data_IF_155243331904
#
_entry.id   IF_155243331904
#
_cell.length_a   1.000
_cell.length_b   1.000
_cell.length_c   1.000
_cell.angle_alpha   90.00
_cell.angle_beta   90.00
_cell.angle_gamma   90.00
#
_symmetry.space_group_name_H-M   'P 1'
#
loop_
_entity.id
_entity.type
_entity.pdbx_description
1 polymer ?
#
# COMPACT_ATOMS: atom_id res chain seq x y z
N UNK A 1 -13.34 -1.09 24.69
CA UNK A 1 -14.23 -2.24 24.68
C UNK A 1 -15.21 -2.69 23.67
N UNK A 2 -16.23 -3.57 23.61
CA UNK A 2 -17.24 -4.04 22.89
C UNK A 2 -17.06 -3.31 21.17
N UNK A 3 -17.52 -1.87 21.46
CA UNK A 3 -17.91 -1.30 20.67
C UNK A 3 -16.73 -0.87 19.67
N UNK A 4 -15.55 -0.64 20.21
CA UNK A 4 -14.42 0.10 18.85
C UNK A 4 -14.18 -1.46 18.58
N UNK A 5 -14.26 -2.77 19.28
CA UNK A 5 -14.02 -4.17 18.68
C UNK A 5 -14.86 -4.76 17.34
N UNK A 6 -15.99 -4.32 17.75
CA UNK A 6 -17.47 -4.44 16.09
C UNK A 6 -17.08 -3.12 15.28
N UNK A 7 -16.85 -2.21 15.84
CA UNK A 7 -16.38 -1.22 14.44
C UNK A 7 -15.37 -1.21 13.95
N UNK A 8 -13.68 -1.32 14.83
CA UNK A 8 -12.56 -2.01 13.82
C UNK A 8 -12.80 -2.97 13.23
N UNK A 9 -13.29 -3.96 13.35
CA UNK A 9 -14.11 -5.49 12.41
C UNK A 9 -14.81 -5.26 11.24
N UNK A 10 -15.52 -4.70 11.23
CA UNK A 10 -16.21 -4.07 10.29
C UNK A 10 -15.55 -3.27 9.41
N UNK A 11 -15.04 -2.25 9.69
CA UNK A 11 -14.16 -1.66 9.06
C UNK A 11 -12.88 -2.46 8.03
N UNK A 12 -11.86 -3.22 8.83
CA UNK A 12 -11.43 -4.23 8.13
C UNK A 12 -11.89 -4.95 7.39
N UNK A 13 -13.02 -5.11 7.11
CA UNK A 13 -13.82 -6.64 6.31
C UNK A 13 -13.50 -5.23 4.65
N UNK A 14 -13.83 -4.13 5.13
CA UNK A 14 -14.26 -3.12 4.17
C UNK A 14 -13.19 -2.24 3.21
N UNK A 15 -12.12 -1.82 4.09
CA UNK A 15 -11.34 -0.93 3.74
C UNK A 15 -9.66 -1.90 4.22
N UNK A 16 -9.18 -2.04 3.70
CA UNK A 16 -7.66 -2.78 3.33
C UNK A 16 -6.55 -1.82 3.85
N UNK A 17 -6.11 -2.18 5.17
CA UNK A 17 -5.10 -1.30 5.42
C UNK A 17 -3.95 -1.89 6.17
N UNK A 18 -2.57 -1.45 6.35
CA UNK A 18 -1.39 -2.04 6.28
C UNK A 18 -0.91 -2.32 7.88
N UNK A 19 -0.50 -2.68 8.47
CA UNK A 19 -0.28 -2.59 9.63
C UNK A 19 0.94 -3.87 9.57
N UNK A 20 2.30 -3.01 10.31
CA UNK A 20 3.42 -3.55 10.27
C UNK A 20 3.26 -4.57 11.32
N UNK A 21 3.83 -5.85 11.26
CA UNK A 21 3.92 -7.06 11.98
C UNK A 21 5.05 -7.16 12.76
N UNK A 22 6.04 -6.12 12.42
CA UNK A 22 7.06 -6.21 13.65
C UNK A 22 7.01 -5.03 14.59
N UNK A 23 6.30 -4.31 14.43
CA UNK A 23 5.39 -3.48 15.84
C UNK A 23 4.42 -4.08 16.80
N UNK A 24 4.37 -3.65 18.22
CA UNK A 24 4.18 -3.91 19.38
C UNK A 24 2.90 -4.26 19.24
N UNK A 25 1.90 -5.22 19.62
CA UNK A 25 0.84 -5.23 19.59
C UNK A 25 -0.23 -3.85 20.08
N UNK A 26 0.26 -3.40 21.10
CA UNK A 26 -0.55 -1.78 21.58
C UNK A 26 -0.24 -1.04 20.10
N UNK A 27 0.89 -1.08 19.48
CA UNK A 27 1.16 0.17 18.34
C UNK A 27 0.10 -0.35 17.58
N UNK A 28 0.09 -1.71 17.10
CA UNK A 28 -0.49 -1.88 16.05
C UNK A 28 -2.32 -1.79 16.19
N UNK A 29 -2.69 -2.32 17.26
CA UNK A 29 -4.17 -1.85 17.70
C UNK A 29 -4.46 -0.24 17.44
N UNK A 30 -3.29 0.68 17.71
CA UNK A 30 -3.85 2.00 18.16
C UNK A 30 -3.64 2.41 16.60
N UNK A 31 -2.88 2.06 15.63
CA UNK A 31 -2.87 2.31 13.98
C UNK A 31 -4.31 1.50 13.38
N UNK A 32 -4.67 0.63 13.63
CA UNK A 32 -5.61 -0.10 13.37
C UNK A 32 -7.01 1.24 13.59
N UNK A 33 -6.88 1.34 14.74
CA UNK A 33 -8.03 2.31 15.50
C UNK A 33 -8.17 3.68 14.54
N UNK A 34 -6.70 4.51 14.75
CA UNK A 34 -6.73 5.52 13.93
C UNK A 34 -6.87 5.49 12.29
N UNK A 35 -6.40 4.62 11.50
CA UNK A 35 -7.18 4.19 10.27
C UNK A 35 -8.30 4.02 10.24
N UNK A 36 -8.96 3.32 11.21
CA UNK A 36 -10.88 2.99 10.58
C UNK A 36 -11.27 4.67 11.49
N UNK A 37 -10.98 4.88 12.10
CA UNK A 37 -11.39 6.66 11.96
C UNK A 37 -11.36 7.78 10.40
N UNK A 38 -10.02 7.20 10.60
CA UNK A 38 -9.59 8.06 9.09
C UNK A 38 -10.92 7.66 7.75
N UNK A 39 -11.00 6.45 8.00
CA UNK A 39 -12.10 5.50 6.83
C UNK A 39 -12.99 6.37 7.04
N UNK A 40 -13.54 6.33 8.13
CA UNK A 40 -15.53 6.76 8.62
C UNK A 40 -15.41 8.15 8.29
N UNK A 41 -14.63 9.21 8.51
CA UNK A 41 -14.68 10.52 7.93
C UNK A 41 -14.37 10.49 6.76
N UNK A 42 -13.57 10.03 5.86
CA UNK A 42 -13.60 10.12 4.38
C UNK A 42 -14.83 9.96 4.36
N UNK A 43 -15.54 8.47 4.60
CA UNK A 43 -16.75 8.30 3.84
C UNK A 43 -18.14 9.32 4.36
N UNK A 44 -17.89 9.97 5.70
CA UNK A 44 -19.02 10.99 6.24
C UNK A 44 -18.55 12.03 5.19
N UNK A 45 -17.08 12.55 4.75
CA UNK A 45 -16.92 13.63 4.55
C UNK A 45 -17.54 14.00 2.41
N UNK A 46 -17.81 12.62 1.83
CA UNK A 46 -17.41 12.39 0.70
C UNK A 46 -19.11 12.28 0.74
N UNK A 47 -20.15 11.78 1.79
CA UNK A 47 -21.12 12.27 1.70
C UNK A 47 -21.96 13.57 1.55
N UNK A 48 -21.34 14.56 2.62
CA UNK A 48 -21.34 15.56 2.98
C UNK A 48 -21.14 16.42 1.70
N UNK A 49 -20.25 16.28 1.11
CA UNK A 49 -19.10 17.13 0.02
C UNK A 49 -20.08 17.26 -1.44
N UNK A 50 -21.00 16.04 -1.71
CA UNK A 50 -21.25 15.16 -3.05
C UNK A 50 -22.17 16.44 -3.26
N UNK A 51 -23.19 16.47 -2.63
CA UNK A 51 -24.18 17.79 -3.10
C UNK A 51 -23.74 18.53 -3.57
N UNK A 52 -22.53 19.52 -2.82
CA UNK A 52 -22.55 20.65 -3.29
C UNK A 52 -21.10 20.62 -4.52
N UNK A 53 -20.11 19.78 -4.68
CA UNK A 53 -19.11 19.77 -5.31
C UNK A 53 -18.69 18.43 -6.03
N UNK A 54 -19.99 17.92 -6.13
CA UNK A 54 -20.29 16.35 -7.32
C UNK A 54 -19.23 15.27 -6.83
N UNK A 55 -19.53 14.25 -7.37
CA UNK A 55 -18.98 12.89 -6.21
C UNK A 55 -17.26 13.00 -6.69
N UNK A 56 -17.07 13.57 -7.97
CA UNK A 56 -15.66 13.41 -8.32
C UNK A 56 -14.72 14.25 -7.77
N UNK A 57 -14.83 15.43 -7.16
CA UNK A 57 -14.20 16.41 -6.46
C UNK A 57 -14.68 15.92 -5.02
N UNK A 58 -15.65 15.76 -4.25
CA UNK A 58 -15.93 14.72 -2.95
C UNK A 58 -14.81 14.01 -2.92
N UNK A 59 -14.56 12.76 -3.47
CA UNK A 59 -13.60 12.00 -3.45
C UNK A 59 -12.49 11.91 -3.29
N UNK A 60 -12.07 13.25 -4.34
CA UNK A 60 -10.24 13.97 -3.84
C UNK A 60 -10.17 14.99 -2.92
N UNK A 61 -11.11 15.63 -2.18
CA UNK A 61 -11.13 16.32 -1.27
C UNK A 61 -10.50 15.71 0.14
N UNK A 62 -11.91 14.32 0.08
CA UNK A 62 -12.08 13.91 1.40
C UNK A 62 -11.03 12.81 1.57
N UNK A 63 -10.05 12.69 0.55
CA UNK A 63 -8.91 11.84 0.67
C UNK A 63 -7.43 12.24 1.47
N UNK A 64 -8.00 13.59 1.70
CA UNK A 64 -7.08 14.12 3.67
C UNK A 64 -7.34 13.19 4.26
N UNK A 65 -8.58 12.62 4.63
CA UNK A 65 -8.57 11.82 5.72
C UNK A 65 -8.04 10.49 5.52
N UNK A 66 -7.38 9.90 4.69
CA UNK A 66 -7.02 8.80 3.90
C UNK A 66 -5.77 8.68 4.87
N UNK A 67 -5.56 7.57 5.59
CA UNK A 67 -4.18 7.60 6.22
C UNK A 67 -3.12 6.63 5.37
N UNK A 68 -1.82 7.09 5.77
CA UNK A 68 -0.79 6.53 5.09
C UNK A 68 -0.49 5.38 4.40
N UNK A 69 -1.20 3.89 5.95
CA UNK A 69 -1.19 2.74 5.23
C UNK A 69 -2.18 2.56 4.73
N UNK A 70 -3.18 2.77 4.19
CA UNK A 70 -4.14 2.50 3.47
C UNK A 70 -3.47 2.18 2.17
N UNK A 71 -3.79 0.56 1.76
CA UNK A 71 -3.50 -0.39 0.83
C UNK A 71 -4.12 -0.04 -0.48
N UNK A 72 -3.18 0.00 -1.43
CA UNK A 72 -3.58 0.42 -3.23
C UNK A 72 -3.55 -0.71 -3.54
N UNK A 73 -4.13 -0.90 -4.93
CA UNK A 73 -3.65 -1.49 -6.08
C UNK A 73 -3.40 -0.87 -7.09
N UNK A 74 -2.16 -0.86 -7.78
CA UNK A 74 -1.78 -0.02 -9.00
C UNK A 74 -1.34 -1.16 -9.98
N UNK A 75 -1.33 -0.92 -11.21
CA UNK A 75 -0.38 -1.45 -12.32
C UNK A 75 0.43 -0.72 -12.84
N UNK A 76 1.91 -1.43 -12.90
CA UNK A 76 3.31 -0.84 -12.82
C UNK A 76 3.53 -0.96 -14.03
N UNK A 77 3.70 -0.36 -14.79
CA UNK A 77 4.80 -0.82 -16.15
C UNK A 77 6.34 -0.31 -16.17
N UNK A 78 7.16 -0.73 -16.56
CA UNK A 78 8.93 -0.64 -16.41
C UNK A 78 9.00 -1.51 -17.53
N UNK A 79 9.78 -0.18 -18.58
CA UNK A 79 11.41 -0.91 -19.17
C UNK A 79 11.89 -1.59 -18.27
N UNK A 80 12.89 -2.69 -19.08
CA UNK A 80 14.13 -3.00 -17.96
C UNK A 80 15.14 -2.46 -17.55
N UNK A 81 15.22 -1.23 -17.67
CA UNK A 81 16.35 -0.37 -17.52
C UNK A 81 15.82 0.73 -16.54
N UNK A 82 14.54 1.32 -16.22
CA UNK A 82 13.86 1.96 -15.28
C UNK A 82 13.72 0.59 -13.96
N UNK A 83 13.37 -0.59 -14.16
CA UNK A 83 13.25 -1.54 -13.20
C UNK A 83 14.57 -2.19 -12.71
N UNK A 84 15.18 -2.30 -13.48
CA UNK A 84 17.09 -1.94 -12.66
C UNK A 84 17.35 -1.26 -12.04
N UNK A 85 16.96 0.18 -12.27
CA UNK A 85 17.16 0.95 -11.26
C UNK A 85 16.46 1.39 -10.24
N UNK A 86 14.93 0.93 -10.24
CA UNK A 86 14.27 0.93 -9.06
C UNK A 86 14.48 -0.46 -8.31
N UNK A 87 15.07 -1.40 -8.60
CA UNK A 87 15.53 -2.42 -7.58
C UNK A 87 16.91 -2.23 -7.35
N UNK A 88 17.85 -1.02 -7.75
CA UNK A 88 19.04 -0.95 -7.06
C UNK A 88 18.32 -0.22 -5.77
N UNK A 89 17.64 0.99 -6.18
CA UNK A 89 17.48 1.85 -5.13
C UNK A 89 16.69 1.35 -4.44
N UNK A 90 15.58 0.09 -4.10
CA UNK A 90 14.82 -0.12 -3.44
C UNK A 90 15.26 -1.34 -2.49
N UNK A 91 16.07 -2.28 -3.31
CA UNK A 91 17.01 -3.20 -2.53
C UNK A 91 17.61 -3.19 -1.27
N UNK A 92 18.41 -1.65 -1.97
CA UNK A 92 19.38 -1.27 -0.88
C UNK A 92 18.98 -1.36 0.95
N UNK A 93 19.84 -1.72 1.58
CA UNK A 93 19.58 -1.90 3.15
C UNK A 93 19.49 -0.76 3.68
N UNK A 94 19.67 0.59 3.48
CA UNK A 94 19.05 1.36 3.30
C UNK A 94 17.86 2.21 3.17
N UNK A 95 16.91 1.57 2.11
CA UNK A 95 15.51 1.40 2.01
C UNK A 95 15.01 0.90 2.98
N UNK A 96 13.37 1.46 2.98
CA UNK A 96 12.62 1.02 3.93
C UNK A 96 11.97 -0.64 3.84
N UNK A 97 12.18 -1.37 4.94
CA UNK A 97 11.44 -2.27 4.86
C UNK A 97 10.45 -3.01 4.05
N UNK A 98 9.84 -2.31 4.05
CA UNK A 98 8.59 -2.69 3.10
C UNK A 98 8.86 -2.63 1.90
N UNK A 99 9.48 -1.35 1.25
CA UNK A 99 9.79 -1.46 -0.09
C UNK A 99 10.43 -2.58 -0.20
N UNK A 100 11.71 -2.90 0.71
CA UNK A 100 12.54 -3.62 0.24
C UNK A 100 12.18 -4.87 -0.11
N UNK A 101 11.19 -5.65 0.65
CA UNK A 101 10.35 -6.49 0.50
C UNK A 101 9.57 -6.11 -1.11
N UNK A 102 8.86 -5.73 -1.40
CA UNK A 102 8.40 -5.92 -2.31
C UNK A 102 9.32 -5.67 -3.98
N UNK A 103 10.29 -4.96 -3.29
CA UNK A 103 11.42 -4.91 -4.56
C UNK A 103 11.86 -6.12 -5.06
N UNK A 104 12.45 -7.15 -3.57
CA UNK A 104 12.65 -8.28 -3.63
C UNK A 104 12.16 -9.33 -4.33
N UNK A 105 10.54 -9.50 -4.18
CA UNK A 105 9.01 -10.30 -4.80
C UNK A 105 9.34 -9.91 -6.40
N UNK A 106 9.49 -8.29 -6.46
CA UNK A 106 9.13 -8.17 -8.51
C UNK A 106 10.20 -8.79 -8.79
N UNK A 107 11.43 -9.00 -8.16
CA UNK A 107 12.63 -9.51 -8.64
C UNK A 107 12.47 -10.91 -8.69
N UNK A 108 12.01 -11.28 -8.10
CA UNK A 108 11.83 -12.67 -8.17
C UNK A 108 10.55 -13.61 -8.46
N UNK A 109 9.26 -12.72 -8.96
CA UNK A 109 8.56 -12.90 -9.78
C UNK A 109 9.16 -12.81 -11.35
N UNK A 110 9.97 -11.40 -11.78
CA UNK A 110 11.11 -11.63 -12.95
C UNK A 110 12.04 -12.83 -13.28
N UNK A 111 12.41 -13.20 -12.22
CA UNK A 111 13.32 -14.23 -12.40
C UNK A 111 12.66 -15.84 -12.66
N UNK A 112 11.54 -15.69 -12.33
CA UNK A 112 10.57 -17.01 -12.31
C UNK A 112 9.48 -17.41 -13.47
N UNK A 113 10.28 -16.22 -14.59
CA UNK A 113 9.71 -16.28 -15.96
C UNK A 113 9.90 -17.57 -16.64
N UNK A 114 9.12 -18.19 -17.08
CA UNK A 114 9.24 -19.72 -18.01
C UNK A 114 9.90 -18.89 -19.56
N UNK A 115 10.75 -19.81 -19.66
CA UNK A 115 11.40 -19.14 -21.12
C UNK A 115 11.92 -18.02 -21.05
N UNK A 116 12.23 -16.88 -20.08
CA UNK A 116 12.59 -16.16 -19.76
C UNK A 116 13.39 -15.25 -20.09
N UNK A 117 12.93 -14.76 -21.08
CA UNK A 117 13.58 -13.37 -22.25
C UNK A 117 14.50 -12.36 -21.51
N UNK A 118 14.85 -12.04 -20.27
CA UNK A 118 15.25 -11.42 -19.44
C UNK A 118 16.51 -11.82 -19.30
N UNK A 119 16.56 -13.26 -18.94
CA UNK A 119 17.55 -13.79 -18.07
C UNK A 119 19.04 -13.69 -18.04
N UNK A 120 19.62 -13.04 -19.71
CA UNK A 120 20.78 -12.59 -20.07
C UNK A 120 21.11 -11.08 -19.17
N UNK A 121 20.00 -10.36 -19.09
CA UNK A 121 19.66 -8.97 -18.93
C UNK A 121 19.96 -9.33 -17.06
N UNK A 122 19.61 -10.15 -16.71
CA UNK A 122 19.43 -10.37 -15.12
C UNK A 122 20.91 -10.62 -14.83
N UNK A 123 21.73 -11.91 -15.77
CA UNK A 123 22.89 -12.48 -15.28
C UNK A 123 23.87 -11.08 -15.36
N UNK A 124 24.08 -10.56 -15.97
CA UNK A 124 24.56 -9.22 -16.18
C UNK A 124 24.35 -8.09 -15.27
N UNK A 125 23.67 -8.12 -14.63
CA UNK A 125 23.06 -6.92 -13.18
C UNK A 125 23.76 -7.46 -12.23
N UNK A 126 24.17 -9.19 -12.01
CA UNK A 126 24.47 -10.11 -10.96
C UNK A 126 23.10 -11.01 -10.29
N UNK A 127 22.07 -10.80 -10.94
CA UNK A 127 20.81 -11.46 -10.42
C UNK A 127 21.10 -13.06 -10.96
#
# INVERSE_FOLDING_TARGET
GAFLGDWCGAILKEDKMFIPEDWPEAWQNELMIYTAHGNKLYHECVESLEPRLGRKRAKESARFFKTYNSRIQADVQFNMRSFANFIKLRKSEHAQKEIREIAEKMLDLVKGIEDNPFQHTLNSWGY
#
